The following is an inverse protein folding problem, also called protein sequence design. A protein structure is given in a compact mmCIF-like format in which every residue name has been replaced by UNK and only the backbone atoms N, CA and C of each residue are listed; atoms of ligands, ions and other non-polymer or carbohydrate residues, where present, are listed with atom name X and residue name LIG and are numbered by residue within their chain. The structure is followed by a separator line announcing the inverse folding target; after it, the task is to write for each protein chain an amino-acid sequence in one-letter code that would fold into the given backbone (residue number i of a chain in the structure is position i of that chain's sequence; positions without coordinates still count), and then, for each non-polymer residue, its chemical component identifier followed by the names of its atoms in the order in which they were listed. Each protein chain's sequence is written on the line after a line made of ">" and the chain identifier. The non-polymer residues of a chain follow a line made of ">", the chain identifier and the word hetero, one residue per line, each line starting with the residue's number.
data_IF_411023454891
#
_entry.id   IF_411023454891
#
_cell.length_a   1.000
_cell.length_b   1.000
_cell.length_c   1.000
_cell.angle_alpha   90.00
_cell.angle_beta   90.00
_cell.angle_gamma   90.00
#
_symmetry.space_group_name_H-M   'P 1'
#
loop_
_entity.id
_entity.type
_entity.pdbx_description
1 polymer ?
#
# COMPACT_ATOMS: atom_id res chain seq x y z
N UNK A 1 52.25 -2.27 1.73
CA UNK A 1 50.95 -3.07 2.23
C UNK A 1 50.40 -2.38 2.97
N UNK A 2 48.94 -2.43 2.27
CA UNK A 2 48.06 -1.94 3.48
C UNK A 2 46.61 -1.25 2.65
N UNK A 3 45.98 -2.91 2.33
CA UNK A 3 44.63 -2.32 1.13
C UNK A 3 43.89 -1.29 1.97
N UNK A 4 43.60 -0.66 0.95
CA UNK A 4 42.51 0.17 0.89
C UNK A 4 40.83 -0.69 1.52
N UNK A 5 40.74 -0.69 2.75
CA UNK A 5 39.71 -1.02 3.51
C UNK A 5 38.19 0.27 3.01
N UNK A 6 37.64 -0.85 1.69
CA UNK A 6 36.43 -0.34 1.07
C UNK A 6 35.50 -0.84 2.13
N UNK A 7 35.52 -0.10 3.28
CA UNK A 7 34.09 -0.40 4.25
C UNK A 7 33.25 0.45 3.70
N UNK A 8 32.18 -0.22 2.78
CA UNK A 8 31.08 0.39 3.06
C UNK A 8 30.20 1.21 3.78
N UNK A 9 30.57 2.46 4.05
CA UNK A 9 29.94 3.24 4.88
C UNK A 9 28.44 2.89 4.67
N UNK A 10 27.64 2.52 5.31
CA UNK A 10 25.81 2.67 4.89
C UNK A 10 25.30 4.13 4.75
N UNK A 11 24.42 3.91 3.83
CA UNK A 11 24.15 5.51 3.64
C UNK A 11 23.06 5.88 4.52
N UNK A 12 22.76 5.29 5.77
CA UNK A 12 22.13 5.69 6.92
C UNK A 12 23.30 6.03 7.94
N UNK A 13 24.69 5.69 8.20
CA UNK A 13 25.51 6.01 9.16
C UNK A 13 25.56 7.53 8.38
N UNK A 14 26.12 7.99 6.35
CA UNK A 14 25.76 9.09 6.22
C UNK A 14 24.94 9.80 6.54
N UNK A 15 23.54 9.99 6.13
CA UNK A 15 22.77 10.74 6.88
C UNK A 15 22.66 10.96 8.34
N UNK A 16 22.90 10.00 8.88
CA UNK A 16 23.09 10.18 9.97
C UNK A 16 23.99 11.28 10.88
N UNK A 17 25.58 10.97 10.03
CA UNK A 17 26.94 12.19 10.27
C UNK A 17 26.26 13.55 9.33
N UNK A 18 25.57 13.55 8.47
CA UNK A 18 24.94 14.85 7.91
C UNK A 18 24.02 15.63 9.13
N UNK A 19 23.13 14.89 9.33
CA UNK A 19 22.26 15.18 10.28
C UNK A 19 22.85 15.80 11.43
N UNK A 20 24.22 14.84 12.30
CA UNK A 20 25.00 15.32 13.28
C UNK A 20 25.51 16.86 12.97
N UNK A 21 26.25 17.24 12.00
CA UNK A 21 26.84 17.83 11.50
C UNK A 21 25.89 19.57 11.31
N UNK A 22 24.92 18.93 11.00
CA UNK A 22 23.52 20.20 10.56
C UNK A 22 23.23 20.78 12.47
N UNK A 23 22.90 19.64 13.32
CA UNK A 23 22.63 19.96 14.46
C UNK A 23 23.83 20.66 15.07
N UNK A 24 24.98 20.16 14.82
CA UNK A 24 25.95 20.81 15.31
C UNK A 24 26.00 22.52 15.29
N UNK A 25 26.31 22.59 14.33
CA UNK A 25 25.92 23.90 13.22
C UNK A 25 24.54 25.02 14.17
N UNK A 26 23.58 24.15 13.96
CA UNK A 26 22.40 24.77 14.78
C UNK A 26 22.74 24.91 16.55
N UNK A 27 23.19 24.19 16.83
CA UNK A 27 23.05 24.32 18.26
C UNK A 27 24.93 25.26 18.65
N UNK A 28 25.46 25.86 17.60
CA UNK A 28 26.81 26.57 17.90
C UNK A 28 26.58 27.88 19.36
N UNK A 29 27.53 27.71 19.90
CA UNK A 29 27.35 28.84 20.84
C UNK A 29 26.76 30.23 20.74
N UNK A 30 26.02 31.08 21.17
CA UNK A 30 25.54 32.07 20.86
C UNK A 30 26.78 32.76 21.43
N UNK A 31 27.11 34.07 20.97
CA UNK A 31 28.15 35.28 21.01
C UNK A 31 27.14 36.51 20.81
N UNK A 32 27.46 36.96 22.36
CA UNK A 32 26.69 38.41 22.64
C UNK A 32 27.89 39.06 21.20
N UNK A 33 27.40 39.95 20.49
CA UNK A 33 27.70 40.74 19.88
C UNK A 33 28.55 42.05 19.80
N UNK A 34 29.57 42.32 19.95
CA UNK A 34 30.75 43.17 20.59
C UNK A 34 29.71 44.75 20.23
N UNK A 35 28.81 44.95 19.36
CA UNK A 35 28.31 46.41 19.05
C UNK A 35 26.89 46.05 20.33
N UNK A 36 26.53 45.19 20.43
CA UNK A 36 25.47 44.89 21.68
C UNK A 36 26.08 44.92 23.32
N UNK A 37 27.32 44.43 22.99
CA UNK A 37 28.02 44.78 24.30
C UNK A 37 28.25 46.45 24.79
N UNK A 38 28.62 47.02 23.47
CA UNK A 38 28.59 48.64 23.52
C UNK A 38 27.43 49.52 23.10
N UNK A 39 26.55 49.25 23.13
CA UNK A 39 25.50 49.36 23.27
C UNK A 39 24.58 49.34 24.67
N UNK A 40 24.73 47.93 25.21
CA UNK A 40 24.63 48.05 26.86
C UNK A 40 24.95 48.91 27.46
N UNK A 41 26.10 49.13 27.50
CA UNK A 41 27.24 49.77 28.29
C UNK A 41 26.80 51.54 28.33
N UNK A 42 26.16 51.89 26.88
CA UNK A 42 25.72 53.26 26.90
C UNK A 42 24.76 53.88 27.15
N UNK A 43 23.90 52.82 27.52
CA UNK A 43 22.34 52.82 28.25
C UNK A 43 22.01 52.58 29.44
N UNK A 44 23.29 52.51 30.44
CA UNK A 44 23.22 52.49 32.03
C UNK A 44 22.91 53.59 32.39
N UNK A 45 21.65 53.33 32.77
CA UNK A 45 21.43 54.98 34.03
C UNK A 45 21.37 53.75 35.10
N UNK A 46 22.04 53.88 35.87
CA UNK A 46 23.07 53.61 37.02
C UNK A 46 22.89 52.26 38.04
N UNK A 47 22.44 51.15 37.26
CA UNK A 47 22.05 49.78 37.45
C UNK A 47 22.80 48.72 36.31
N UNK A 48 24.12 48.96 35.52
CA UNK A 48 24.81 48.06 34.58
C UNK A 48 24.94 46.85 35.29
N UNK A 49 24.23 45.73 34.21
CA UNK A 49 25.02 44.88 34.32
C UNK A 49 26.66 44.10 34.00
N UNK A 50 26.93 43.76 34.87
CA UNK A 50 28.15 43.43 34.99
C UNK A 50 28.97 42.59 33.86
N UNK A 51 29.77 42.78 33.23
CA UNK A 51 30.51 42.23 32.09
C UNK A 51 30.66 40.46 32.48
N UNK A 52 30.48 40.26 33.76
CA UNK A 52 30.74 39.37 34.97
C UNK A 52 29.45 38.40 34.67
N UNK A 53 28.39 39.30 34.75
CA UNK A 53 26.90 38.58 35.00
C UNK A 53 26.48 38.55 33.24
N UNK A 54 26.73 39.41 32.39
CA UNK A 54 26.66 39.38 31.03
C UNK A 54 27.40 37.97 30.56
N UNK A 55 28.94 37.44 31.22
CA UNK A 55 29.00 35.97 30.75
C UNK A 55 28.38 35.17 31.15
N UNK A 56 28.24 35.25 32.76
CA UNK A 56 27.51 34.08 33.50
C UNK A 56 26.47 33.75 32.86
N UNK A 57 25.77 34.74 32.02
CA UNK A 57 23.97 34.73 31.38
C UNK A 57 24.78 34.16 29.99
N UNK A 58 25.18 34.80 29.19
CA UNK A 58 25.98 33.72 27.99
C UNK A 58 26.16 32.45 28.35
N UNK A 59 27.03 32.05 29.24
CA UNK A 59 27.31 30.62 29.70
C UNK A 59 25.99 29.82 30.16
N UNK A 60 25.52 30.45 30.98
CA UNK A 60 23.76 29.16 31.44
C UNK A 60 23.29 29.53 30.43
N UNK A 61 22.64 30.60 29.21
CA UNK A 61 21.94 30.42 28.19
C UNK A 61 23.00 29.42 26.87
N UNK A 62 23.68 29.09 26.70
CA UNK A 62 25.06 28.21 25.90
C UNK A 62 24.71 26.73 26.71
N UNK A 63 24.48 26.94 27.85
CA UNK A 63 24.39 25.33 29.09
C UNK A 63 23.09 24.97 28.27
N UNK A 64 21.93 25.68 28.75
CA UNK A 64 20.63 25.35 28.62
C UNK A 64 20.49 24.96 27.13
N UNK A 65 20.95 25.48 26.29
CA UNK A 65 21.01 24.68 24.34
C UNK A 65 21.52 24.01 24.27
N UNK A 66 22.62 23.56 25.11
CA UNK A 66 23.48 22.72 25.12
C UNK A 66 22.86 20.77 26.00
N UNK A 67 22.17 21.40 26.92
CA UNK A 67 21.18 20.56 27.37
C UNK A 67 20.15 19.72 26.74
N UNK A 68 19.29 21.43 26.33
CA UNK A 68 18.30 21.16 25.51
C UNK A 68 18.20 20.14 24.11
N UNK A 69 19.90 20.39 23.32
CA UNK A 69 19.93 20.16 21.93
C UNK A 69 20.48 18.29 22.56
N UNK A 70 21.38 17.86 23.43
CA UNK A 70 21.48 16.77 23.94
C UNK A 70 20.03 15.75 24.18
N UNK A 71 18.99 16.52 24.66
CA UNK A 71 17.76 15.93 24.77
C UNK A 71 16.78 15.37 23.68
N UNK A 72 17.17 16.47 22.64
CA UNK A 72 16.30 16.50 21.77
C UNK A 72 16.95 15.54 20.81
N UNK A 73 17.82 16.22 20.44
CA UNK A 73 18.76 15.21 19.19
C UNK A 73 20.06 14.47 19.60
N UNK A 74 19.23 13.56 20.49
CA UNK A 74 20.26 12.58 21.20
C UNK A 74 20.84 11.47 19.79
N UNK A 75 22.36 10.79 20.12
CA UNK A 75 22.60 9.80 18.97
C UNK A 75 21.67 9.49 18.66
N UNK A 76 20.81 8.51 19.15
CA UNK A 76 19.88 7.19 18.95
C UNK A 76 18.43 8.13 18.03
N UNK A 77 18.16 9.08 18.33
CA UNK A 77 17.05 9.54 17.85
C UNK A 77 18.03 9.90 16.81
N UNK A 78 18.51 10.41 16.47
CA UNK A 78 19.16 10.96 14.77
C UNK A 78 19.41 9.74 14.49
N UNK A 79 20.32 8.50 14.52
CA UNK A 79 19.87 7.18 13.73
C UNK A 79 19.30 6.92 13.79
N UNK A 80 17.95 6.61 14.40
CA UNK A 80 16.93 6.09 13.88
C UNK A 80 16.39 6.81 13.04
N UNK A 81 16.03 8.02 12.91
CA UNK A 81 15.70 9.14 12.33
C UNK A 81 16.24 9.28 10.79
N UNK A 82 17.80 8.32 10.72
CA UNK A 82 17.95 8.48 9.35
C UNK A 82 17.80 7.26 8.61
N UNK A 83 17.64 6.29 9.61
CA UNK A 83 16.67 4.80 9.47
C UNK A 83 15.63 5.14 8.47
N UNK A 84 14.86 5.66 9.90
CA UNK A 84 13.13 6.16 9.26
C UNK A 84 13.43 6.75 7.41
N UNK A 85 14.26 7.88 7.10
CA UNK A 85 14.41 8.28 5.93
C UNK A 85 14.91 7.42 5.01
N UNK A 86 15.85 6.44 5.58
CA UNK A 86 16.45 5.28 4.46
C UNK A 86 15.27 4.44 4.13
N UNK A 87 14.14 3.46 5.23
CA UNK A 87 13.21 3.04 4.98
C UNK A 87 11.94 3.64 4.01
N UNK A 88 11.83 4.65 4.21
CA UNK A 88 10.78 5.74 3.67
C UNK A 88 11.25 5.49 2.00
N UNK A 89 12.74 5.77 1.43
CA UNK A 89 13.40 5.93 0.50
C UNK A 89 13.22 4.87 -0.51
N UNK A 90 13.48 3.95 0.42
CA UNK A 90 13.43 2.41 -0.32
C UNK A 90 11.58 1.81 -0.46
N UNK A 91 10.80 1.90 0.34
CA UNK A 91 9.31 1.55 0.49
C UNK A 91 8.92 2.81 -0.83
N UNK A 92 9.24 4.09 -0.78
CA UNK A 92 8.95 4.86 -2.42
C UNK A 92 9.44 4.26 -3.54
N UNK A 93 10.65 3.61 -3.87
CA UNK A 93 10.72 2.92 -4.63
C UNK A 93 10.55 1.53 -5.38
N UNK A 94 9.87 0.88 -4.21
CA UNK A 94 9.48 -0.31 -4.73
C UNK A 94 8.39 -0.43 -4.75
N UNK A 95 7.34 0.51 -4.48
CA UNK A 95 5.91 0.90 -4.65
C UNK A 95 5.76 1.26 -5.83
N UNK A 96 6.52 2.36 -6.52
CA UNK A 96 6.63 2.71 -7.83
C UNK A 96 6.75 2.24 -9.27
N UNK A 97 7.92 1.38 -9.05
CA UNK A 97 8.54 1.44 -10.21
C UNK A 97 7.85 -0.28 -10.45
N UNK A 98 6.90 -1.04 -9.75
CA UNK A 98 5.89 -1.80 -10.53
C UNK A 98 4.93 -1.82 -11.35
N UNK A 99 4.39 -0.26 -11.26
CA UNK A 99 2.95 0.32 -11.97
C UNK A 99 3.39 0.55 -13.06
N UNK A 100 3.15 0.30 -14.69
CA UNK A 100 3.66 0.50 -15.69
C UNK A 100 2.76 1.86 -15.95
N UNK A 101 2.06 2.56 -15.12
CA UNK A 101 1.43 3.86 -15.12
C UNK A 101 2.62 4.95 -14.51
N UNK A 102 3.23 4.16 -13.11
CA UNK A 102 4.50 5.06 -12.76
C UNK A 102 5.77 4.93 -14.04
N UNK A 103 5.61 3.81 -14.48
CA UNK A 103 6.66 3.58 -15.10
C UNK A 103 6.77 4.35 -16.41
N UNK A 104 5.48 4.77 -17.22
CA UNK A 104 5.34 5.91 -18.06
C UNK A 104 5.49 6.94 -17.60
N UNK A 105 5.35 7.59 -16.77
CA UNK A 105 5.93 8.89 -15.68
C UNK A 105 7.13 8.90 -15.23
N UNK A 106 8.16 8.26 -15.68
CA UNK A 106 9.44 8.70 -15.35
C UNK A 106 9.59 9.39 -16.43
N UNK A 107 10.75 10.27 -16.01
CA UNK A 107 11.27 11.16 -16.72
C UNK A 107 12.34 10.58 -18.20
N UNK A 108 12.52 11.33 -19.05
CA UNK A 108 13.17 10.55 -20.18
C UNK A 108 14.56 11.36 -19.85
N UNK A 109 14.77 11.87 -19.12
CA UNK A 109 16.15 12.69 -19.16
C UNK A 109 16.88 12.02 -18.04
N UNK A 110 18.36 11.61 -17.81
CA UNK A 110 18.95 10.86 -16.18
C UNK A 110 19.01 12.55 -15.82
N UNK A 111 19.06 13.55 -15.68
CA UNK A 111 19.33 14.94 -15.84
C UNK A 111 18.27 15.27 -15.12
N UNK A 112 16.81 15.19 -15.12
CA UNK A 112 15.56 14.94 -14.23
C UNK A 112 15.41 14.40 -13.02
N UNK A 113 16.20 13.37 -13.39
CA UNK A 113 16.11 12.29 -11.76
C UNK A 113 17.07 12.84 -11.15
N UNK A 114 18.50 13.78 -11.50
CA UNK A 114 19.58 14.45 -10.23
C UNK A 114 18.90 15.27 -9.80
N UNK A 115 18.07 15.40 -8.75
CA UNK A 115 18.23 16.64 -7.97
C UNK A 115 18.91 17.62 -7.78
N UNK A 116 20.07 17.80 -8.57
CA UNK A 116 21.65 18.53 -8.39
C UNK A 116 21.46 19.51 -9.83
N UNK A 117 22.18 20.10 -9.63
CA UNK A 117 22.03 21.78 -10.31
C UNK A 117 21.68 21.48 -11.54
N UNK A 118 20.96 22.31 -12.01
CA UNK A 118 20.97 22.29 -13.42
C UNK A 118 21.93 22.62 -14.53
N UNK A 119 23.04 23.60 -14.02
CA UNK A 119 24.33 23.32 -14.74
C UNK A 119 24.93 21.87 -15.18
N UNK A 120 24.80 20.71 -14.17
CA UNK A 120 25.07 19.40 -14.45
C UNK A 120 23.95 18.37 -15.59
N UNK A 121 23.29 19.01 -15.60
CA UNK A 121 21.97 18.43 -16.24
C UNK A 121 22.66 18.76 -18.05
N UNK A 122 22.85 19.67 -18.65
CA UNK A 122 23.22 19.79 -20.11
C UNK A 122 24.82 19.17 -20.40
N UNK A 123 25.67 18.72 -19.02
CA UNK A 123 26.68 17.75 -19.59
C UNK A 123 26.54 16.75 -19.31
N UNK A 124 25.19 16.25 -18.54
CA UNK A 124 25.29 14.88 -18.24
C UNK A 124 24.21 13.83 -19.47
N UNK A 125 23.40 14.69 -20.27
CA UNK A 125 22.85 14.60 -21.42
C UNK A 125 23.61 13.78 -22.51
N UNK A 126 25.05 14.63 -22.44
CA UNK A 126 25.63 13.91 -23.27
C UNK A 126 26.54 12.65 -22.74
N UNK A 127 26.57 12.20 -21.84
CA UNK A 127 27.41 10.80 -21.34
C UNK A 127 26.80 9.37 -21.65
N UNK A 128 27.77 8.71 -21.81
CA UNK A 128 27.18 7.06 -21.97
C UNK A 128 26.07 6.98 -20.41
N UNK A 129 26.28 7.48 -19.41
CA UNK A 129 25.37 7.40 -18.06
C UNK A 129 24.03 7.49 -18.90
N UNK A 130 23.69 8.70 -19.63
CA UNK A 130 22.62 9.14 -20.50
C UNK A 130 22.10 8.24 -21.24
N UNK A 131 22.81 7.96 -21.79
CA UNK A 131 22.53 6.23 -22.47
C UNK A 131 22.00 5.00 -22.01
N UNK A 132 22.72 4.70 -21.10
CA UNK A 132 22.67 3.69 -20.02
C UNK A 132 21.08 3.65 -19.68
N UNK A 133 20.78 4.87 -19.07
CA UNK A 133 19.72 5.18 -18.34
C UNK A 133 18.27 4.78 -19.11
N UNK A 134 18.56 5.16 -20.92
CA UNK A 134 17.54 5.47 -21.10
C UNK A 134 17.16 3.56 -21.53
N UNK A 135 18.05 3.08 -21.95
CA UNK A 135 18.55 1.45 -22.21
C UNK A 135 17.73 0.68 -20.83
N UNK A 136 18.05 1.41 -20.03
CA UNK A 136 17.54 0.26 -18.75
C UNK A 136 15.91 1.01 -18.12
N UNK A 137 15.96 2.24 -18.86
CA UNK A 137 14.10 2.82 -18.36
C UNK A 137 13.02 1.73 -19.93
N UNK A 138 13.52 1.97 -20.64
CA UNK A 138 12.85 0.55 -22.08
C UNK A 138 12.94 -0.32 -21.23
N UNK A 139 13.89 -1.30 -20.88
CA UNK A 139 13.98 -2.59 -20.13
C UNK A 139 13.14 -2.53 -19.12
N UNK A 140 12.53 -1.70 -18.32
CA UNK A 140 11.80 -1.54 -17.08
C UNK A 140 10.78 -1.18 -17.59
N UNK A 141 9.98 -0.57 -18.30
CA UNK A 141 8.86 -0.68 -19.53
C UNK A 141 8.66 -1.89 -19.99
N UNK A 142 9.35 -2.57 -20.60
CA UNK A 142 8.98 -3.56 -21.27
C UNK A 142 8.90 -4.96 -20.29
N UNK A 143 9.19 -5.14 -18.76
CA UNK A 143 9.03 -5.42 -18.18
C UNK A 143 8.16 -5.50 -17.36
N UNK A 144 7.29 -3.95 -16.96
CA UNK A 144 6.76 -3.80 -16.41
C UNK A 144 4.80 -4.20 -17.30
N UNK A 145 4.85 -4.20 -18.58
CA UNK A 145 4.09 -4.45 -19.26
C UNK A 145 3.65 -6.02 -19.32
N UNK A 146 4.80 -6.80 -19.17
CA UNK A 146 5.16 -8.44 -19.37
C UNK A 146 4.24 -8.95 -17.65
N UNK A 147 5.20 -7.96 -16.76
CA UNK A 147 4.24 -8.23 -15.45
C UNK A 147 2.76 -7.38 -15.60
N UNK A 148 2.01 -7.04 -16.12
CA UNK A 148 1.09 -6.43 -15.90
C UNK A 148 0.01 -7.45 -17.08
N UNK A 149 0.37 -7.95 -17.99
CA UNK A 149 0.04 -9.12 -19.02
C UNK A 149 -0.43 -10.18 -18.03
N UNK A 150 0.89 -10.81 -17.20
CA UNK A 150 0.87 -11.98 -16.61
C UNK A 150 -0.24 -11.70 -14.96
N UNK A 151 -0.47 -10.62 -14.47
CA UNK A 151 -1.12 -10.55 -13.78
C UNK A 151 -2.71 -10.52 -14.22
N UNK A 152 -2.80 -9.91 -15.39
CA UNK A 152 -4.12 -10.20 -15.65
C UNK A 152 -4.70 -11.51 -15.81
N UNK A 153 -3.68 -12.11 -16.70
CA UNK A 153 -4.23 -13.54 -16.83
C UNK A 153 -4.14 -14.72 -15.63
N UNK A 154 -3.58 -14.26 -14.49
CA UNK A 154 -3.59 -14.38 -13.18
C UNK A 154 -5.18 -14.26 -12.58
N UNK A 155 -5.52 -13.21 -12.99
CA UNK A 155 -7.04 -12.33 -12.31
C UNK A 155 -8.29 -13.26 -13.44
N UNK A 156 -7.62 -13.63 -14.56
CA UNK A 156 -8.61 -14.06 -15.48
C UNK A 156 -8.87 -15.53 -14.41
N UNK A 157 -7.65 -16.59 -14.74
CA UNK A 157 -8.02 -17.45 -14.08
C UNK A 157 -8.28 -17.76 -12.51
N UNK A 158 -8.08 -16.45 -11.62
CA UNK A 158 -9.14 -16.81 -10.43
C UNK A 158 -10.68 -16.69 -10.62
N UNK A 159 -10.92 -15.50 -11.52
CA UNK A 159 -11.82 -15.41 -11.80
C UNK A 159 -12.78 -16.59 -12.15
N UNK A 160 -12.35 -17.72 -13.66
CA UNK A 160 -12.59 -18.66 -13.91
C UNK A 160 -12.49 -19.77 -12.66
N UNK A 161 -11.78 -19.48 -12.04
CA UNK A 161 -11.37 -20.84 -10.77
C UNK A 161 -12.62 -20.48 -9.61
N UNK A 162 -13.12 -19.02 -9.70
CA UNK A 162 -14.26 -18.67 -8.78
C UNK A 162 -15.45 -19.33 -9.44
N UNK A 163 -15.95 -19.16 -10.51
CA UNK A 163 -16.78 -19.61 -11.68
C UNK A 163 -16.83 -21.58 -10.96
N UNK A 164 -15.53 -21.96 -11.47
CA UNK A 164 -15.10 -23.29 -11.35
C UNK A 164 -15.85 -24.04 -9.65
N UNK A 165 -15.53 -23.21 -8.88
CA UNK A 165 -15.99 -23.42 -7.35
C UNK A 165 -16.92 -23.97 -6.82
N UNK A 166 -18.36 -23.19 -7.89
CA UNK A 166 -19.72 -23.75 -7.34
C UNK A 166 -19.52 -25.35 -8.66
N UNK A 167 -18.89 -25.70 -9.18
CA UNK A 167 -18.94 -27.04 -9.52
C UNK A 167 -18.15 -28.15 -8.75
N UNK A 168 -17.20 -27.43 -7.95
CA UNK A 168 -16.33 -28.38 -7.13
C UNK A 168 -17.35 -29.44 -6.30
N UNK A 169 -18.34 -28.84 -5.67
CA UNK A 169 -19.14 -29.90 -5.25
C UNK A 169 -20.91 -29.32 -5.46
N UNK A 170 -20.90 -29.93 -6.74
CA UNK A 170 -22.49 -29.77 -7.51
C UNK A 170 -23.37 -30.12 -6.91
N UNK A 171 -23.63 -31.49 -5.97
CA UNK A 171 -24.40 -32.23 -5.23
C UNK A 171 -24.82 -31.42 -3.69
N UNK A 172 -24.03 -30.38 -3.46
CA UNK A 172 -23.95 -29.77 -2.21
C UNK A 172 -24.67 -27.95 -2.30
N UNK A 173 -23.70 -27.38 -3.57
CA UNK A 173 -23.97 -25.84 -3.94
C UNK A 173 -24.86 -25.70 -4.92
N UNK A 174 -25.10 -26.75 -6.37
CA UNK A 174 -25.67 -26.26 -7.61
C UNK A 174 -26.82 -27.00 -7.12
N UNK A 175 -28.14 -25.94 -6.63
CA UNK A 175 -29.10 -26.57 -6.00
C UNK A 175 -29.90 -28.28 -5.39
N UNK A 176 -29.81 -27.82 -3.86
CA UNK A 176 -30.38 -29.11 -3.22
C UNK A 176 -31.35 -29.77 -3.75
N UNK A 177 -32.54 -28.43 -4.23
CA UNK A 177 -34.11 -28.53 -4.43
C UNK A 177 -33.94 -29.22 -6.13
N UNK A 178 -33.33 -29.53 -6.94
CA UNK A 178 -32.83 -30.08 -7.91
C UNK A 178 -34.15 -31.42 -7.90
N UNK A 179 -35.33 -31.49 -8.68
CA UNK A 179 -36.24 -32.31 -9.48
C UNK A 179 -35.44 -34.22 -9.87
N UNK A 180 -34.45 -34.56 -8.94
CA UNK A 180 -34.06 -35.89 -8.80
C UNK A 180 -35.32 -36.63 -8.94
N UNK A 181 -35.19 -37.93 -9.36
CA UNK A 181 -36.02 -38.68 -8.77
C UNK A 181 -35.65 -39.02 -7.26
N UNK A 182 -34.77 -38.49 -6.67
CA UNK A 182 -34.66 -39.13 -5.23
C UNK A 182 -34.77 -37.86 -4.52
N UNK A 183 -35.11 -36.53 -4.76
CA UNK A 183 -34.62 -35.05 -4.67
C UNK A 183 -35.72 -34.88 -3.28
N UNK A 184 -35.10 -33.99 -2.72
CA UNK A 184 -35.75 -33.30 -1.66
C UNK A 184 -37.27 -32.80 -1.87
N UNK A 185 -37.27 -32.00 -3.06
CA UNK A 185 -38.75 -31.41 -3.72
C UNK A 185 -39.49 -32.70 -3.95
N UNK A 186 -38.97 -33.19 -4.52
CA UNK A 186 -40.14 -34.66 -4.45
C UNK A 186 -40.37 -35.57 -3.70
N UNK A 187 -40.03 -35.71 -2.46
CA UNK A 187 -40.52 -35.71 -1.36
C UNK A 187 -41.59 -35.37 -1.07
N UNK A 188 -41.29 -33.40 -0.53
CA UNK A 188 -42.16 -32.35 -0.42
C UNK A 188 -43.48 -32.82 -1.23
N UNK A 189 -43.07 -32.49 -3.08
CA UNK A 189 -44.57 -33.27 -3.97
C UNK A 189 -45.18 -34.21 -3.54
N UNK A 190 -44.90 -35.49 -3.15
CA UNK A 190 -45.33 -36.81 -2.96
C UNK A 190 -46.17 -36.38 -1.17
N UNK A 191 -45.35 -35.72 -0.46
CA UNK A 191 -46.67 -35.09 0.68
C UNK A 191 -47.41 -34.16 0.45
N UNK A 192 -46.76 -33.24 -0.11
CA UNK A 192 -48.42 -32.52 -0.96
C UNK A 192 -49.28 -33.47 -1.63
N UNK A 193 -48.95 -34.01 -2.34
CA UNK A 193 -49.65 -35.12 -3.26
C UNK A 193 -50.66 -36.08 -2.23
N UNK A 194 -50.01 -36.39 -1.45
CA UNK A 194 -50.81 -37.36 -0.36
C UNK A 194 -51.87 -36.39 0.65
N UNK A 195 -51.35 -34.98 0.41
CA UNK A 195 -52.30 -33.99 1.43
C UNK A 195 -53.08 -33.92 0.69
N UNK A 196 -53.48 -33.30 -0.91
CA UNK A 196 -54.10 -32.93 -1.65
C UNK A 196 -55.12 -33.80 -1.47
N UNK A 197 -54.54 -35.56 -1.81
CA UNK A 197 -55.83 -36.04 -1.55
C UNK A 197 -56.46 -36.54 -0.14
N UNK A 198 -55.70 -36.03 0.56
CA UNK A 198 -56.63 -36.67 1.98
C UNK A 198 -57.59 -35.12 2.11
N UNK A 199 -57.19 -33.94 2.13
CA UNK A 199 -57.91 -32.77 1.85
C UNK A 199 -59.27 -32.96 1.15
N UNK A 200 -59.03 -33.36 -0.23
CA UNK A 200 -60.35 -33.96 -1.24
C UNK A 200 -61.21 -35.14 -0.85
N UNK A 201 -60.44 -36.12 -0.17
CA UNK A 201 -61.58 -36.79 0.60
C UNK A 201 -61.82 -36.26 2.07
N UNK A 202 -61.46 -35.46 2.74
CA UNK A 202 -62.02 -34.55 4.04
C UNK A 202 -62.71 -33.26 3.54
N UNK A 203 -63.00 -32.77 2.55
CA UNK A 203 -63.29 -31.86 1.22
C UNK A 203 -64.90 -32.75 1.31
N UNK A 204 -65.67 -32.55 1.70
CA UNK A 204 -67.42 -33.20 1.50
C UNK A 204 -67.32 -32.67 0.18
N UNK A 205 -68.20 -33.66 -0.95
CA UNK A 205 -68.24 -33.35 -2.04
C UNK A 205 -69.11 -32.44 -2.08
N UNK A 206 -68.45 -31.20 -3.03
CA UNK A 206 -69.17 -29.96 -3.67
C UNK A 206 -68.59 -30.67 -5.02
N UNK A 207 -69.82 -30.58 -5.35
CA UNK A 207 -69.87 -31.43 -7.22
C UNK A 207 -68.44 -30.86 -7.39
N UNK A 208 -67.35 -31.97 -8.25
CA UNK A 208 -67.02 -31.63 -9.41
C UNK A 208 -66.52 -33.09 -9.88
N UNK A 209 -67.67 -33.11 -10.52
CA UNK A 209 -68.11 -33.75 -12.30
C UNK A 209 -67.28 -33.78 -13.58
N UNK A 210 -66.06 -32.55 -13.06
CA UNK A 210 -65.77 -31.66 -14.21
C UNK A 210 -63.81 -31.90 -14.29
N UNK A 211 -63.06 -32.45 -13.27
CA UNK A 211 -61.36 -32.32 -12.84
C UNK A 211 -61.09 -33.83 -12.86
N UNK A 212 -61.70 -34.33 -12.87
CA UNK A 212 -61.13 -35.84 -13.02
C UNK A 212 -60.24 -36.07 -14.02
N UNK A 213 -60.39 -35.61 -14.98
CA UNK A 213 -59.76 -35.23 -16.53
C UNK A 213 -58.95 -35.02 -16.76
N UNK A 214 -58.45 -33.85 -15.89
CA UNK A 214 -57.31 -33.33 -16.21
C UNK A 214 -55.72 -33.89 -15.09
N UNK A 215 -56.47 -34.64 -14.27
CA UNK A 215 -55.51 -35.54 -13.03
C UNK A 215 -54.79 -36.49 -14.23
N UNK A 216 -55.88 -37.01 -14.94
CA UNK A 216 -55.39 -38.14 -15.85
C UNK A 216 -54.56 -37.59 -16.91
N UNK A 217 -54.68 -36.42 -17.38
CA UNK A 217 -54.17 -36.04 -18.43
C UNK A 217 -52.37 -35.59 -17.79
N UNK A 218 -52.57 -35.07 -16.75
CA UNK A 218 -51.13 -34.61 -15.77
C UNK A 218 -50.15 -35.61 -15.73
N UNK A 219 -50.57 -37.11 -15.41
CA UNK A 219 -50.22 -38.34 -15.10
C UNK A 219 -49.74 -38.67 -16.34
N UNK A 220 -49.94 -38.80 -17.63
CA UNK A 220 -49.94 -39.19 -18.86
C UNK A 220 -48.73 -38.37 -19.64
N UNK A 221 -49.29 -36.35 -19.38
CA UNK A 221 -47.80 -36.22 -19.74
C UNK A 221 -46.86 -36.16 -19.11
N UNK A 222 -46.60 -36.52 -17.77
CA UNK A 222 -45.32 -36.40 -16.71
C UNK A 222 -45.00 -38.03 -17.35
N UNK A 223 -45.61 -38.98 -17.88
CA UNK A 223 -45.01 -40.15 -18.09
C UNK A 223 -43.94 -39.72 -19.64
N UNK A 224 -45.19 -39.43 -20.77
CA UNK A 224 -44.01 -38.73 -21.74
C UNK A 224 -42.95 -38.01 -21.64
N UNK A 225 -42.89 -37.18 -20.39
CA UNK A 225 -41.63 -36.41 -20.20
C UNK A 225 -40.74 -37.16 -19.82
N UNK A 226 -41.06 -37.98 -19.10
CA UNK A 226 -39.88 -39.15 -18.18
C UNK A 226 -39.66 -40.14 -19.45
N UNK A 227 -39.99 -40.15 -20.22
CA UNK A 227 -39.64 -41.14 -21.78
C UNK A 227 -38.87 -40.18 -22.65
N UNK A 228 -38.36 -39.19 -22.51
CA UNK A 228 -37.52 -38.29 -23.65
C UNK A 228 -36.40 -37.62 -23.00
N UNK A 229 -35.78 -38.12 -21.75
CA UNK A 229 -34.96 -37.34 -20.89
C UNK A 229 -33.98 -38.27 -20.50
#
# INVERSE_FOLDING_TARGET
>A
MASADNTHVPISAIKASFLHTQTRLLCAPLHLSPAYRSWLRRSDTNHGLSDKQLANLQKRVNDKISQHSKAVFSSQSISHVAEQIETLYWNQQDVQLTDEQVVEELPDALGDVLLRDHSHAEAVAETEAARRYAQLRGRLGALAKKRGEALQRLQRYQRLQGLLRAYQEPKRRIQPNLVTAKGEMRRELERTRVLLARVDARALPVARDRHGGEARRFDQKLEQVMELG
#
